data_IF_375636861652
#
_entry.id   IF_375636861652
#
_cell.length_a   1.000
_cell.length_b   1.000
_cell.length_c   1.000
_cell.angle_alpha   90.00
_cell.angle_beta   90.00
_cell.angle_gamma   90.00
#
_symmetry.space_group_name_H-M   'P 1'
#
loop_
_entity.id
_entity.type
_entity.pdbx_description
1 polymer ?
#
# COMPACT_ATOMS: atom_id res chain seq x y z
N UNK A 1 -9.09 -0.42 10.39
CA UNK A 1 -9.42 -1.63 9.05
C UNK A 1 -9.21 -2.96 9.51
N UNK A 2 -7.82 -3.05 10.26
CA UNK A 2 -7.01 -4.35 10.47
C UNK A 2 -6.99 -5.51 9.27
N UNK A 3 -6.23 -4.65 8.04
CA UNK A 3 -6.32 -5.66 6.80
C UNK A 3 -5.09 -6.26 7.63
N UNK A 4 -4.05 -6.05 8.33
CA UNK A 4 -2.88 -7.13 8.46
C UNK A 4 -3.25 -8.04 8.86
N UNK A 5 -4.17 -7.84 10.34
CA UNK A 5 -5.01 -9.58 10.79
C UNK A 5 -5.95 -9.85 9.71
N UNK A 6 -6.66 -9.40 8.76
CA UNK A 6 -6.99 -10.20 7.58
C UNK A 6 -6.31 -10.89 6.82
N UNK A 7 -4.98 -10.47 6.17
CA UNK A 7 -3.82 -10.94 5.64
C UNK A 7 -3.24 -11.65 6.63
N UNK A 8 -3.50 -12.57 7.44
CA UNK A 8 -3.20 -13.31 8.35
C UNK A 8 -4.23 -14.69 9.13
N UNK A 9 -5.98 -13.82 8.28
CA UNK A 9 -6.75 -14.75 8.42
C UNK A 9 -7.29 -14.61 9.96
N UNK A 10 -6.08 -13.80 11.10
CA UNK A 10 -6.86 -13.57 12.04
C UNK A 10 -8.51 -13.70 12.46
N UNK A 11 -8.91 -14.14 13.19
CA UNK A 11 -10.59 -13.38 12.92
C UNK A 11 -10.48 -12.15 13.54
N UNK A 12 -11.44 -11.47 12.99
CA UNK A 12 -11.91 -10.06 13.52
C UNK A 12 -13.48 -10.35 14.03
N UNK A 13 -13.39 -9.39 14.50
CA UNK A 13 -14.72 -8.53 15.21
C UNK A 13 -15.21 -9.47 16.43
N UNK A 14 -14.09 -10.74 17.16
CA UNK A 14 -14.30 -11.72 17.83
C UNK A 14 -13.01 -11.43 18.87
N UNK A 15 -12.50 -10.97 20.07
CA UNK A 15 -11.74 -11.54 20.71
C UNK A 15 -11.50 -12.28 21.15
N UNK A 16 -11.97 -13.41 21.47
CA UNK A 16 -12.26 -14.66 22.47
C UNK A 16 -11.36 -15.35 21.14
N UNK A 17 -11.90 -15.52 20.09
CA UNK A 17 -11.54 -16.22 18.79
C UNK A 17 -9.66 -15.87 18.67
N UNK A 18 -9.40 -14.50 18.64
CA UNK A 18 -9.03 -13.85 18.16
C UNK A 18 -7.67 -14.22 19.11
N UNK A 19 -8.22 -14.23 20.57
CA UNK A 19 -7.31 -14.59 21.57
C UNK A 19 -6.47 -16.44 21.40
N UNK A 20 -7.16 -17.40 20.99
CA UNK A 20 -7.43 -18.76 20.00
C UNK A 20 -5.83 -19.14 19.08
N UNK A 21 -6.13 -18.48 18.42
CA UNK A 21 -4.85 -18.14 17.25
C UNK A 21 -3.53 -17.89 18.47
N UNK A 22 -3.35 -17.34 19.49
CA UNK A 22 -2.32 -17.43 20.48
C UNK A 22 -1.91 -19.05 21.00
N UNK A 23 -2.68 -19.72 21.37
CA UNK A 23 -2.86 -20.78 22.09
C UNK A 23 -3.04 -21.81 21.20
N UNK A 24 -2.85 -21.77 20.17
CA UNK A 24 -2.48 -22.60 19.02
C UNK A 24 -0.91 -23.29 18.86
N UNK A 25 -0.45 -21.78 19.07
CA UNK A 25 1.49 -21.85 19.05
C UNK A 25 1.34 -22.21 17.35
N UNK A 26 0.65 -21.90 16.72
CA UNK A 26 1.19 -21.62 14.98
C UNK A 26 1.91 -20.32 14.65
N UNK A 27 2.75 -20.79 13.84
CA UNK A 27 4.09 -19.11 13.50
C UNK A 27 3.88 -19.69 11.90
N UNK A 28 4.25 -18.10 11.63
CA UNK A 28 4.32 -17.56 10.27
C UNK A 28 5.48 -17.33 9.79
N UNK A 29 6.81 -17.45 9.29
CA UNK A 29 7.52 -16.39 8.70
C UNK A 29 7.10 -15.38 8.33
N UNK A 30 7.67 -14.36 8.28
CA UNK A 30 7.01 -13.08 7.25
C UNK A 30 8.19 -11.98 6.52
N UNK A 31 7.97 -11.66 5.55
CA UNK A 31 8.69 -11.23 5.22
C UNK A 31 8.21 -9.48 5.78
N UNK A 32 8.94 -8.22 5.74
CA UNK A 32 8.94 -7.17 6.38
C UNK A 32 9.78 -5.87 5.19
N UNK A 33 9.29 -4.79 4.86
CA UNK A 33 9.87 -4.25 4.28
C UNK A 33 10.90 -2.70 5.21
N UNK A 34 12.20 -2.53 4.99
CA UNK A 34 13.00 -2.02 5.05
C UNK A 34 13.09 -0.47 4.29
N UNK A 35 12.77 0.55 5.26
CA UNK A 35 12.87 2.17 4.59
C UNK A 35 13.59 2.72 5.16
N UNK A 36 14.76 3.22 4.86
CA UNK A 36 16.05 4.17 5.70
C UNK A 36 16.46 2.81 6.85
N UNK A 37 17.40 3.71 7.83
CA UNK A 37 18.55 2.63 8.30
C UNK A 37 17.52 1.81 9.58
N UNK A 38 16.22 2.74 9.81
CA UNK A 38 15.61 2.59 11.21
C UNK A 38 14.16 2.76 11.47
N UNK A 39 13.46 2.37 9.62
CA UNK A 39 12.40 2.33 9.49
C UNK A 39 11.86 1.15 8.53
N UNK A 40 10.74 0.43 9.65
CA UNK A 40 9.65 -0.48 8.82
C UNK A 40 8.39 -0.52 8.79
N UNK A 41 8.13 -1.50 8.26
CA UNK A 41 6.86 -1.88 7.88
C UNK A 41 6.53 -3.33 7.16
N UNK A 42 4.93 -3.47 7.76
CA UNK A 42 4.59 -4.73 7.92
C UNK A 42 3.60 -5.25 6.91
N UNK A 43 2.43 -3.92 6.30
CA UNK A 43 1.50 -4.01 5.44
C UNK A 43 1.40 -3.71 3.92
N UNK A 44 2.33 -1.84 4.40
CA UNK A 44 2.31 -1.13 2.73
C UNK A 44 3.08 -0.26 3.01
N UNK A 45 3.72 0.56 1.65
CA UNK A 45 4.43 2.11 2.05
C UNK A 45 3.54 2.79 0.43
N UNK A 46 3.72 3.55 1.09
CA UNK A 46 2.93 4.41 -0.29
C UNK A 46 3.74 6.14 -0.58
N UNK A 47 3.55 6.42 -1.68
CA UNK A 47 3.56 7.45 -2.16
C UNK A 47 2.81 8.12 -3.34
N UNK A 48 2.99 9.38 -2.87
CA UNK A 48 1.90 10.37 -4.55
C UNK A 48 0.84 11.37 -4.04
N UNK A 49 -0.09 11.86 -4.83
CA UNK A 49 -0.80 13.18 -4.30
C UNK A 49 -1.67 12.41 -3.52
N UNK A 50 -2.09 11.50 -3.22
CA UNK A 50 -3.31 10.44 -1.85
C UNK A 50 -1.97 10.21 -0.62
N UNK A 51 -1.04 10.85 -0.47
CA UNK A 51 -0.79 10.17 0.85
C UNK A 51 -0.65 11.57 2.09
N UNK A 52 -0.66 13.04 1.37
CA UNK A 52 -1.17 13.81 1.70
C UNK A 52 -2.59 13.80 2.68
N UNK A 53 -3.50 13.22 1.91
CA UNK A 53 -4.43 13.15 1.94
C UNK A 53 -4.98 12.44 3.33
N UNK A 54 -4.15 11.07 3.01
CA UNK A 54 -4.35 10.12 4.43
C UNK A 54 -4.19 10.75 5.83
N UNK A 55 -3.56 11.82 6.16
CA UNK A 55 -3.01 12.90 6.98
C UNK A 55 -4.42 13.68 7.58
N UNK A 56 -4.94 14.45 6.60
CA UNK A 56 -5.91 15.46 6.54
C UNK A 56 -7.36 14.47 6.70
N UNK A 57 -7.67 13.56 7.00
CA UNK A 57 -8.86 12.93 7.05
C UNK A 57 -8.76 12.56 9.16
N UNK A 58 -9.47 13.29 9.83
CA UNK A 58 -9.69 12.50 11.56
C UNK A 58 -9.95 10.53 11.61
N UNK A 59 -9.32 10.92 12.39
CA UNK A 59 -9.04 9.61 12.89
C UNK A 59 -10.93 8.90 13.15
N UNK A 60 -11.65 9.60 13.79
CA UNK A 60 -12.71 9.23 13.97
C UNK A 60 -13.69 8.77 12.28
N UNK A 61 -13.33 9.77 11.84
CA UNK A 61 -13.90 9.54 10.41
C UNK A 61 -14.12 8.26 9.67
N UNK A 62 -12.24 8.04 10.07
CA UNK A 62 -12.50 6.44 9.58
C UNK A 62 -13.08 5.52 10.06
N UNK A 63 -13.38 5.56 11.10
CA UNK A 63 -14.08 4.43 12.51
C UNK A 63 -15.66 4.46 12.16
N UNK A 64 -15.92 5.67 11.78
CA UNK A 64 -17.71 5.86 11.80
C UNK A 64 -18.27 5.84 10.47
N UNK A 65 -18.01 6.17 9.33
CA UNK A 65 -18.02 6.39 7.78
C UNK A 65 -17.52 5.25 7.10
N UNK A 66 -16.27 4.86 7.18
CA UNK A 66 -15.27 3.61 6.87
C UNK A 66 -15.27 4.37 5.62
N UNK A 67 -15.34 3.22 4.33
CA UNK A 67 -15.07 3.29 2.89
C UNK A 67 -15.83 4.89 2.20
N UNK A 68 -17.18 5.19 3.28
CA UNK A 68 -17.66 6.38 2.57
C UNK A 68 -17.14 7.63 2.80
N UNK A 69 -16.55 7.47 4.18
CA UNK A 69 -15.89 8.84 4.44
C UNK A 69 -14.59 8.48 3.58
N UNK A 70 -14.16 8.09 2.83
CA UNK A 70 -12.98 8.11 1.98
C UNK A 70 -13.70 8.56 0.41
N UNK A 71 -14.79 7.93 0.04
CA UNK A 71 -15.17 8.23 -1.08
C UNK A 71 -15.51 10.00 -1.65
N UNK A 72 -15.91 10.65 -0.09
CA UNK A 72 -16.19 11.67 -0.06
C UNK A 72 -15.38 12.73 0.14
N UNK A 73 -14.56 12.51 1.19
CA UNK A 73 -13.47 13.73 1.16
C UNK A 73 -12.14 13.30 -0.30
N UNK A 74 -12.53 12.26 -0.47
CA UNK A 74 -12.00 11.64 -1.81
C UNK A 74 -12.38 12.52 -3.18
N UNK A 75 -13.76 12.87 -3.08
CA UNK A 75 -14.32 13.33 -4.41
C UNK A 75 -13.91 15.04 -3.83
N UNK A 76 -14.14 15.39 -3.02
CA UNK A 76 -13.41 17.15 -3.05
C UNK A 76 -12.40 16.89 -3.33
N UNK A 77 -11.21 16.01 -3.19
CA UNK A 77 -9.85 16.49 -3.12
C UNK A 77 -9.10 15.75 -4.81
N UNK A 78 -10.01 14.32 -4.91
CA UNK A 78 -9.71 14.55 -6.42
C UNK A 78 -9.01 15.49 -7.56
N UNK A 79 -10.13 16.37 -7.68
CA UNK A 79 -9.55 17.79 -8.34
C UNK A 79 -8.35 17.99 -7.68
N UNK A 80 -7.20 17.88 -7.13
CA UNK A 80 -5.82 17.91 -6.48
C UNK A 80 -4.89 16.84 -6.85
N UNK A 81 -5.37 15.27 -7.55
CA UNK A 81 -4.83 14.40 -7.82
C UNK A 81 -3.79 14.71 -9.13
N UNK A 82 -2.64 14.94 -8.88
CA UNK A 82 -1.30 15.01 -10.14
C UNK A 82 -0.45 14.22 -10.22
N UNK A 83 -0.47 13.47 -11.35
CA UNK A 83 1.27 13.03 -12.01
C UNK A 83 2.23 13.92 -11.26
N UNK A 84 3.25 13.20 -10.39
CA UNK A 84 4.51 13.29 -9.79
C UNK A 84 5.46 12.65 -10.96
N UNK A 85 6.59 13.62 -11.48
CA UNK A 85 7.31 12.95 -12.06
C UNK A 85 8.33 12.42 -11.39
N UNK A 86 8.49 10.69 -11.69
CA UNK A 86 9.44 9.95 -10.57
C UNK A 86 10.66 9.07 -11.27
N UNK A 87 11.65 8.72 -11.05
CA UNK A 87 12.38 7.54 -11.71
C UNK A 87 12.01 6.68 -10.42
N UNK A 88 11.78 5.53 -10.78
CA UNK A 88 11.79 4.26 -9.95
C UNK A 88 12.65 3.28 -10.50
N UNK A 89 13.93 2.71 -9.83
CA UNK A 89 14.95 1.60 -9.97
C UNK A 89 14.14 0.16 -9.12
N UNK A 90 13.66 -0.52 -9.62
CA UNK A 90 13.46 -2.19 -9.26
C UNK A 90 14.35 -3.17 -9.81
N UNK A 91 14.10 -4.68 -9.32
CA UNK A 91 14.78 -5.75 -9.81
C UNK A 91 14.82 -5.12 -11.79
N UNK A 92 13.70 -5.26 -11.88
CA UNK A 92 13.61 -5.70 -13.27
C UNK A 92 14.14 -4.77 -14.56
N UNK A 93 14.45 -3.40 -13.53
CA UNK A 93 14.76 -2.57 -14.63
C UNK A 93 14.32 -0.97 -14.35
N UNK A 94 14.07 0.07 -14.73
CA UNK A 94 14.24 1.37 -14.28
C UNK A 94 12.55 2.09 -15.15
N UNK A 95 11.54 2.61 -14.20
CA UNK A 95 10.59 3.39 -14.73
C UNK A 95 10.69 4.74 -14.79
N UNK A 96 10.36 5.40 -15.85
CA UNK A 96 10.96 7.08 -15.33
C UNK A 96 9.40 7.98 -16.41
N UNK A 97 8.64 8.42 -15.41
CA UNK A 97 7.08 8.99 -16.09
C UNK A 97 6.20 9.86 -14.84
N UNK A 98 5.23 10.42 -15.37
CA UNK A 98 4.52 10.61 -14.46
C UNK A 98 3.72 9.88 -13.50
N UNK A 99 3.46 9.82 -12.42
CA UNK A 99 2.72 8.70 -11.13
C UNK A 99 1.60 9.54 -10.42
N UNK A 100 0.49 9.17 -10.18
CA UNK A 100 -0.52 9.98 -9.59
C UNK A 100 -0.34 8.87 -7.70
N UNK A 101 0.11 8.21 -7.81
CA UNK A 101 0.10 6.69 -6.42
C UNK A 101 1.11 6.14 -7.15
N UNK A 102 1.94 5.44 -6.04
CA UNK A 102 2.76 4.38 -5.62
C UNK A 102 2.30 3.42 -4.56
N UNK A 103 2.37 2.46 -4.74
CA UNK A 103 1.82 1.45 -3.67
C UNK A 103 3.19 0.73 -3.64
N UNK A 104 3.33 -0.03 -2.59
CA UNK A 104 4.48 -0.93 -2.42
C UNK A 104 4.20 -2.12 -1.22
N UNK A 105 3.47 -2.51 -1.79
CA UNK A 105 2.42 -3.57 -0.85
C UNK A 105 3.12 -4.81 -0.77
N UNK A 106 3.57 -5.51 0.80
CA UNK A 106 3.86 -6.83 1.50
C UNK A 106 2.71 -7.72 1.38
N UNK A 107 1.28 -7.30 1.83
CA UNK A 107 0.37 -7.55 1.86
C UNK A 107 -0.79 -7.51 0.33
N UNK A 108 -1.91 -8.74 0.85
CA UNK A 108 -3.29 -8.12 -0.45
C UNK A 108 -4.26 -7.17 -0.08
N UNK A 109 -4.28 -7.13 1.09
CA UNK A 109 -5.10 -6.41 1.52
C UNK A 109 -4.97 -4.98 2.08
N UNK A 110 -4.89 -3.36 2.22
CA UNK A 110 -4.46 -2.53 1.87
C UNK A 110 -5.69 -1.28 2.29
N UNK A 111 -5.94 -0.70 3.28
CA UNK A 111 -6.97 0.41 3.44
C UNK A 111 -8.62 -0.06 3.52
N UNK A 112 -8.48 -0.82 3.46
CA UNK A 112 -10.29 -1.63 3.26
C UNK A 112 -10.37 -2.23 2.11
N UNK A 113 -9.44 -2.22 1.05
CA UNK A 113 -9.57 -3.24 0.08
C UNK A 113 -8.59 -4.47 -0.05
N UNK A 114 -9.66 -5.83 -0.25
CA UNK A 114 -9.09 -6.97 0.06
C UNK A 114 -8.12 -7.40 -0.78
N UNK A 115 -8.38 -7.35 -2.14
CA UNK A 115 -7.79 -7.81 -3.44
C UNK A 115 -6.62 -6.25 -4.24
N UNK A 116 -6.01 -5.52 -3.11
CA UNK A 116 -5.42 -4.48 -4.13
C UNK A 116 -3.58 -4.85 -4.78
N UNK A 117 -3.54 -5.92 -4.17
CA UNK A 117 -2.75 -6.79 -3.94
C UNK A 117 -2.78 -7.99 -4.08
N UNK A 118 -3.65 -8.57 -5.12
CA UNK A 118 -4.09 -10.08 -5.08
C UNK A 118 -3.11 -11.41 -4.74
N UNK A 119 -2.01 -11.08 -5.44
CA UNK A 119 -1.34 -12.32 -5.31
C UNK A 119 0.15 -11.92 -4.66
N UNK A 120 0.17 -11.43 -3.88
CA UNK A 120 1.02 -10.73 -2.48
C UNK A 120 1.11 -12.28 -2.07
N UNK A 121 1.95 -12.62 -1.53
CA UNK A 121 2.75 -13.98 -0.48
C UNK A 121 3.47 -12.77 0.60
N UNK A 122 3.54 -13.65 2.05
CA UNK A 122 3.93 -13.07 2.79
C UNK A 122 5.22 -13.42 3.36
N UNK A 123 5.92 -14.46 2.32
CA UNK A 123 7.18 -14.97 2.11
C UNK A 123 7.99 -15.05 1.42
N UNK A 124 7.76 -14.58 0.53
CA UNK A 124 8.35 -14.95 -1.44
C UNK A 124 9.64 -13.68 -1.00
N UNK A 125 9.91 -13.04 -0.53
CA UNK A 125 10.96 -11.97 -0.31
C UNK A 125 10.67 -10.69 -1.50
N UNK A 126 9.11 -10.30 -1.68
CA UNK A 126 9.17 -9.52 -2.78
C UNK A 126 8.19 -8.53 -2.34
N UNK A 127 8.08 -7.42 -2.69
CA UNK A 127 7.03 -6.63 -2.99
C UNK A 127 6.17 -6.33 -4.10
N UNK A 128 5.00 -6.03 -3.88
CA UNK A 128 4.41 -5.85 -5.40
C UNK A 128 3.62 -4.38 -5.04
N UNK A 129 4.85 -3.82 -6.28
CA UNK A 129 4.70 -2.74 -6.79
C UNK A 129 3.65 -2.24 -7.70
N UNK A 130 3.23 -1.57 -7.55
CA UNK A 130 2.01 -0.60 -7.83
C UNK A 130 1.86 1.09 -8.21
N UNK A 131 2.18 1.07 -9.65
CA UNK A 131 2.89 2.53 -10.11
C UNK A 131 0.80 2.59 -10.87
N UNK A 132 0.24 3.90 -10.35
CA UNK A 132 -1.10 4.24 -10.93
C UNK A 132 -0.42 5.26 -11.89
N UNK A 133 -1.24 5.26 -13.35
CA UNK A 133 -0.32 6.19 -14.02
C UNK A 133 -1.29 7.65 -14.95
N UNK A 134 -1.97 7.35 -14.06
CA UNK A 134 -3.33 8.65 -14.27
C UNK A 134 -3.94 9.21 -13.10
N UNK A 135 -3.90 10.35 -13.98
CA UNK A 135 -4.72 11.44 -12.64
C UNK A 135 -6.12 11.86 -13.21
N UNK A 136 -6.55 11.08 -13.85
CA UNK A 136 -8.24 11.65 -14.76
C UNK A 136 -8.85 10.83 -13.80
N UNK A 137 -9.79 11.83 -12.69
CA UNK A 137 -10.97 11.27 -12.01
C UNK A 137 -11.96 10.26 -12.05
N UNK A 138 -12.33 10.30 -13.73
CA UNK A 138 -13.35 9.50 -14.03
C UNK A 138 -11.79 7.70 -14.24
N UNK A 139 -10.87 7.74 -14.70
CA UNK A 139 -10.47 6.88 -14.57
C UNK A 139 -9.81 6.18 -13.31
N UNK A 140 -9.64 7.02 -12.40
CA UNK A 140 -9.47 6.67 -10.93
C UNK A 140 -10.39 5.80 -10.29
N UNK A 141 -11.74 6.32 -10.61
CA UNK A 141 -13.38 5.81 -9.96
C UNK A 141 -12.50 4.50 -10.53
N UNK A 142 -13.23 4.24 -11.99
CA UNK A 142 -13.06 2.95 -12.36
C UNK A 142 -12.20 2.29 -12.14
N UNK A 143 -10.24 2.90 -11.91
CA UNK A 143 -9.96 1.86 -10.99
C UNK A 143 -10.36 1.05 -10.31
N UNK A 144 -10.61 2.20 -8.72
CA UNK A 144 -11.52 1.46 -7.42
C UNK A 144 -12.35 0.41 -7.83
N UNK A 145 -13.29 0.96 -9.06
CA UNK A 145 -14.26 -0.51 -9.20
C UNK A 145 -13.62 -1.83 -9.50
N UNK A 146 -12.51 -1.53 -10.29
CA UNK A 146 -11.87 -2.78 -10.46
C UNK A 146 -11.18 -3.47 -9.58
N UNK A 147 -10.50 -2.43 -8.64
CA UNK A 147 -9.95 -3.92 -6.91
C UNK A 147 -11.02 -4.07 -6.40
N UNK A 148 -12.58 -3.72 -6.25
CA UNK A 148 -13.55 -3.94 -5.84
C UNK A 148 -14.32 -5.25 -6.25
N UNK A 149 -13.93 -5.37 -7.58
CA UNK A 149 -14.69 -6.33 -8.51
C UNK A 149 -13.72 -7.45 -8.71
N UNK A 150 -12.83 -7.50 -7.35
CA UNK A 150 -11.73 -8.68 -6.95
C UNK A 150 -10.44 -8.61 -7.77
N UNK A 151 -9.79 -7.33 -8.13
CA UNK A 151 -8.66 -7.11 -8.32
C UNK A 151 -8.31 -7.17 -9.79
N UNK A 152 -9.18 -6.88 -10.34
CA UNK A 152 -9.22 -6.52 -12.12
C UNK A 152 -8.23 -5.50 -12.47
N UNK A 153 -8.02 -4.23 -11.78
CA UNK A 153 -7.11 -3.63 -12.16
C UNK A 153 -5.75 -4.03 -12.30
N UNK A 154 -5.39 -4.76 -11.67
CA UNK A 154 -3.47 -5.02 -12.34
C UNK A 154 -3.84 -5.73 -13.82
N UNK A 155 -4.43 -5.56 -14.75
CA UNK A 155 -4.58 -6.00 -16.31
C UNK A 155 -4.79 -5.03 -16.68
N UNK A 156 -4.99 -3.81 -15.66
CA UNK A 156 -5.24 -2.12 -16.44
C UNK A 156 -4.21 -1.55 -17.02
N UNK A 157 -3.74 -0.85 -18.51
CA UNK A 157 -2.92 -0.67 -18.88
C UNK A 157 -2.54 0.94 -18.40
N UNK A 158 -3.05 1.42 -17.57
CA UNK A 158 -3.04 2.29 -16.19
C UNK A 158 -2.12 2.41 -15.45
N UNK A 159 -2.17 0.75 -15.09
CA UNK A 159 -1.26 0.17 -13.81
C UNK A 159 0.26 -0.36 -14.59
N UNK A 160 0.72 0.00 -13.57
CA UNK A 160 2.14 -1.59 -13.81
C UNK A 160 1.92 -1.83 -12.14
N UNK A 161 2.38 -3.40 -12.12
CA UNK A 161 2.31 -4.30 -11.49
C UNK A 161 3.34 -5.39 -11.64
N UNK A 162 4.12 -5.51 -10.86
CA UNK A 162 5.72 -5.91 -10.56
C UNK A 162 5.90 -6.25 -9.39
N UNK A 163 6.02 -7.32 -9.31
CA UNK A 163 7.23 -8.03 -8.08
C UNK A 163 8.46 -7.70 -8.46
N UNK A 164 9.47 -7.25 -6.67
CA UNK A 164 10.37 -6.42 -6.51
C UNK A 164 11.22 -6.84 -5.17
N UNK A 165 12.20 -7.51 -5.46
CA UNK A 165 13.02 -7.28 -3.97
C UNK A 165 13.17 -5.98 -3.44
N UNK A 166 13.59 -4.76 -3.76
CA UNK A 166 13.68 -4.12 -4.01
C UNK A 166 13.84 -2.89 -4.42
N UNK A 167 13.53 -1.39 -4.34
CA UNK A 167 13.25 -0.57 -5.11
C UNK A 167 13.95 0.94 -4.66
N UNK A 168 13.76 1.93 -5.71
CA UNK A 168 14.20 3.10 -5.05
C UNK A 168 13.78 4.26 -5.83
N UNK A 169 12.89 5.08 -4.80
CA UNK A 169 12.25 5.83 -5.49
C UNK A 169 12.68 7.25 -5.24
N UNK A 170 12.82 8.02 -6.56
CA UNK A 170 13.56 9.29 -6.75
C UNK A 170 12.83 10.53 -7.58
N UNK A 171 11.79 11.62 -6.83
CA UNK A 171 11.04 12.69 -7.67
C UNK A 171 12.05 13.22 -8.17
N UNK A 172 11.65 13.75 -9.81
CA UNK A 172 12.32 14.37 -10.96
C UNK A 172 11.82 15.80 -10.24
N UNK A 173 10.76 16.52 -9.33
CA UNK A 173 10.73 17.71 -9.63
C UNK A 173 10.98 18.36 -8.09
N UNK A 174 11.33 19.12 -7.42
CA UNK A 174 11.51 20.03 -6.34
C UNK A 174 10.19 19.75 -5.29
N UNK A 175 9.18 19.20 -5.91
CA UNK A 175 8.27 18.73 -4.83
C UNK A 175 8.79 17.76 -4.07
N UNK A 176 8.06 17.87 -2.32
CA UNK A 176 8.17 17.37 -1.51
C UNK A 176 7.10 15.91 -1.95
N UNK A 177 8.05 14.65 -1.99
CA UNK A 177 6.95 13.82 -1.72
C UNK A 177 7.27 13.19 -0.52
N UNK A 178 5.91 12.81 0.04
CA UNK A 178 5.76 12.11 1.34
C UNK A 178 5.76 10.44 1.13
N UNK A 179 6.24 9.88 1.82
CA UNK A 179 6.41 8.15 1.85
C UNK A 179 5.53 8.28 3.03
N UNK A 180 4.39 7.74 3.02
CA UNK A 180 3.72 6.90 4.01
C UNK A 180 3.98 5.24 4.55
N UNK A 181 4.45 4.93 5.37
CA UNK A 181 4.72 3.46 6.23
C UNK A 181 3.15 3.04 6.87
N UNK A 182 2.81 2.07 6.43
CA UNK A 182 1.65 1.23 7.55
C UNK A 182 0.50 2.72 8.01
N UNK A 183 0.16 3.49 7.45
CA UNK A 183 -0.62 4.72 7.26
C UNK A 183 0.00 5.90 8.33
N UNK A 184 1.18 5.88 8.40
CA UNK A 184 1.72 7.07 9.82
C UNK A 184 3.35 7.38 8.42
N UNK A 185 3.49 8.82 8.72
CA UNK A 185 4.75 9.46 7.74
C UNK A 185 5.58 8.55 8.12
N UNK A 186 6.28 8.44 6.98
CA UNK A 186 8.06 7.24 7.19
C UNK A 186 8.73 8.18 6.62
N UNK A 187 8.80 9.86 6.31
CA UNK A 187 9.90 10.49 5.67
C UNK A 187 9.70 11.06 4.10
N UNK A 188 10.90 11.55 3.65
CA UNK A 188 10.34 12.02 2.09
C UNK A 188 11.00 11.15 1.52
N UNK A 189 10.87 11.27 0.04
CA UNK A 189 11.55 10.43 -1.26
C UNK A 189 12.94 11.83 -1.45
N UNK A 190 14.10 11.22 -2.17
CA UNK A 190 14.18 10.12 -2.57
C UNK A 190 14.13 8.86 -1.09
N UNK A 191 14.09 7.72 -1.45
CA UNK A 191 13.94 6.42 -0.84
C UNK A 191 14.54 5.32 -1.42
N UNK A 192 14.90 4.68 -0.34
CA UNK A 192 15.44 2.92 -0.88
C UNK A 192 14.61 2.53 -0.38
N UNK A 193 13.78 1.21 -0.62
CA UNK A 193 12.97 -0.09 0.25
C UNK A 193 13.65 -1.40 -0.16
N UNK A 194 13.95 -1.97 0.89
CA UNK A 194 14.11 -3.56 0.93
C UNK A 194 13.32 -4.40 1.61
N UNK A 195 13.11 -5.51 0.49
CA UNK A 195 12.08 -6.82 1.28
C UNK A 195 13.47 -7.27 2.33
N UNK A 196 12.86 -7.58 3.27
CA UNK A 196 13.64 -8.23 4.39
C UNK A 196 12.95 -9.60 4.27
N UNK A 197 13.57 -10.68 3.74
CA UNK A 197 12.47 -12.34 3.41
C UNK A 197 12.60 -12.79 4.87
N UNK A 198 11.75 -13.47 5.79
CA UNK A 198 11.27 -14.03 6.19
C UNK A 198 11.68 -13.76 7.63
N UNK A 199 11.84 -12.18 7.88
CA UNK A 199 12.96 -11.38 8.79
C UNK A 199 11.81 -11.54 10.60
N UNK A 200 10.61 -11.78 10.45
CA UNK A 200 9.87 -12.07 11.68
C UNK A 200 9.15 -13.07 11.61
N UNK A 201 8.67 -13.80 12.88
CA UNK A 201 7.73 -14.85 13.23
C UNK A 201 6.35 -14.33 13.78
N UNK A 202 5.34 -14.44 13.17
CA UNK A 202 4.15 -14.26 13.53
C UNK A 202 3.33 -15.28 14.23
N UNK A 203 2.75 -15.38 15.26
CA UNK A 203 1.34 -16.29 15.67
C UNK A 203 0.25 -15.73 14.87
N UNK A 204 -0.26 -16.76 13.76
CA UNK A 204 -1.14 -17.20 13.07
C UNK A 204 -2.41 -18.58 13.42
#
# INVERSE_FOLDING_TARGET
TNDFARALKIPRGNPVEAAKVIAKNQTLQMDIGRAYDDKYFINIAAAGSFTELTYSVPSRLKTVLGYLAYLVKGAELLPQVKKVPVRITHDEGVFEGGLSMIFVALTNSVGGFETIAPDAKLDDGKFTLIMVKTANLFELVDLIRQVLQGGKHIYDKRISYIKTSSLYIEPLSDDRMMINLDGEYGGDAPIQLQNLKNHIEILC
#
